data_IF_450170854733
#
_entry.id   IF_450170854733
#
_cell.length_a   1.000
_cell.length_b   1.000
_cell.length_c   1.000
_cell.angle_alpha   90.00
_cell.angle_beta   90.00
_cell.angle_gamma   90.00
#
_symmetry.space_group_name_H-M   'P 1'
#
loop_
_entity.id
_entity.type
_entity.pdbx_description
1 polymer ?
#
# COMPACT_ATOMS: atom_id res chain seq x y z
N UNK A 1 -14.89 4.89 -0.43
CA UNK A 1 -14.46 3.82 -0.38
C UNK A 1 -12.58 3.42 -0.30
N UNK A 2 -12.22 4.08 -0.83
CA UNK A 2 -10.35 4.68 -1.06
C UNK A 2 -10.19 5.27 0.35
N UNK A 3 -10.56 6.29 0.80
CA UNK A 3 -10.20 7.00 2.19
C UNK A 3 -10.35 5.83 3.29
N UNK A 4 -11.46 4.83 3.60
CA UNK A 4 -11.29 4.12 4.43
C UNK A 4 -10.67 3.06 3.82
N UNK A 5 -10.37 2.50 2.94
CA UNK A 5 -9.53 1.93 2.58
C UNK A 5 -7.66 2.50 3.12
N UNK A 6 -7.73 3.32 3.04
CA UNK A 6 -6.34 3.87 3.31
C UNK A 6 -6.31 3.75 4.90
N UNK A 7 -7.03 4.63 5.21
CA UNK A 7 -7.20 5.26 6.74
C UNK A 7 -6.90 3.32 7.27
N UNK A 8 -7.43 2.35 7.14
CA UNK A 8 -7.66 0.76 7.74
C UNK A 8 -5.63 0.36 7.45
N UNK A 9 -5.59 0.78 6.04
CA UNK A 9 -4.06 0.60 5.92
C UNK A 9 -2.72 1.22 6.85
N UNK A 10 -3.37 2.36 6.99
CA UNK A 10 -2.21 3.27 7.85
C UNK A 10 -2.61 3.21 9.06
N UNK A 11 -3.62 2.61 10.04
CA UNK A 11 -3.62 2.45 10.91
C UNK A 11 -2.91 1.01 11.37
N UNK A 12 -3.49 0.05 10.19
CA UNK A 12 -2.45 -1.22 10.66
C UNK A 12 -0.90 -1.32 10.50
N UNK A 13 -0.75 0.07 9.89
CA UNK A 13 0.86 -0.17 9.59
C UNK A 13 1.74 0.61 11.34
N UNK A 14 0.60 1.84 11.51
CA UNK A 14 1.37 2.69 12.54
C UNK A 14 0.82 1.55 13.88
N UNK A 15 0.60 0.55 13.72
CA UNK A 15 0.28 -0.47 15.48
C UNK A 15 1.26 -0.82 15.35
N UNK A 16 1.87 -1.32 14.11
CA UNK A 16 3.93 -2.06 14.31
C UNK A 16 4.95 -1.37 13.61
N UNK A 17 4.71 -0.26 13.11
CA UNK A 17 5.21 0.50 12.57
C UNK A 17 5.79 2.13 12.93
N UNK A 18 5.27 2.47 14.05
CA UNK A 18 4.44 4.27 14.12
C UNK A 18 5.65 4.90 14.02
N UNK A 19 7.19 4.25 13.71
CA UNK A 19 8.06 5.72 13.31
C UNK A 19 7.89 5.84 11.46
N UNK A 20 7.82 4.97 10.88
CA UNK A 20 8.02 4.63 9.69
C UNK A 20 7.26 6.01 8.93
N UNK A 21 7.79 6.39 7.51
CA UNK A 21 7.15 7.19 6.88
C UNK A 21 5.78 6.60 5.78
N UNK A 22 4.83 7.16 5.69
CA UNK A 22 3.61 6.29 4.95
C UNK A 22 3.38 7.87 3.65
N UNK A 23 3.58 7.28 2.57
CA UNK A 23 2.66 7.72 1.79
C UNK A 23 1.61 7.20 0.65
N UNK A 24 1.00 7.72 0.08
CA UNK A 24 -0.64 7.23 0.00
C UNK A 24 -0.66 8.49 -1.54
N UNK A 25 -1.44 7.57 -1.78
CA UNK A 25 -2.38 8.66 -3.07
C UNK A 25 -3.29 9.71 -2.50
N UNK A 26 -3.92 9.26 -1.59
CA UNK A 26 -4.99 10.36 -1.64
C UNK A 26 -4.84 11.70 -0.44
N UNK A 27 -3.94 10.91 0.23
CA UNK A 27 -3.33 12.00 1.68
C UNK A 27 -1.84 12.50 1.22
N UNK A 28 -0.97 11.81 0.56
CA UNK A 28 -0.32 12.36 -0.08
C UNK A 28 0.99 12.05 1.49
N UNK A 29 1.82 12.46 2.42
CA UNK A 29 3.05 12.17 2.59
C UNK A 29 2.86 12.28 4.23
N UNK A 30 2.53 10.85 4.70
CA UNK A 30 2.69 11.47 6.51
C UNK A 30 4.70 10.57 6.94
N UNK A 31 5.33 11.89 7.12
CA UNK A 31 6.52 11.72 7.59
C UNK A 31 6.41 10.88 8.63
N UNK A 32 7.15 10.11 8.87
CA UNK A 32 7.64 8.84 10.37
C UNK A 32 8.89 10.03 11.03
N UNK A 33 9.03 9.46 12.07
CA UNK A 33 10.54 9.81 12.49
C UNK A 33 12.17 8.81 11.95
N UNK A 34 11.65 7.91 11.61
CA UNK A 34 12.64 7.12 10.53
C UNK A 34 12.12 7.73 9.22
N UNK A 35 13.00 8.18 8.40
CA UNK A 35 13.29 8.95 7.10
C UNK A 35 13.46 7.52 6.10
N UNK A 36 14.25 6.57 6.87
CA UNK A 36 15.04 5.33 6.10
C UNK A 36 13.56 4.74 5.22
N UNK A 37 12.86 4.51 6.17
CA UNK A 37 11.72 3.30 5.44
C UNK A 37 10.30 3.83 5.12
N UNK A 38 10.06 3.81 4.17
CA UNK A 38 8.68 4.74 3.29
C UNK A 38 7.98 3.40 2.64
N UNK A 39 6.55 3.39 3.57
CA UNK A 39 5.40 2.92 2.73
C UNK A 39 4.79 3.61 1.68
N UNK A 40 5.17 3.07 0.24
CA UNK A 40 4.24 3.97 -0.77
C UNK A 40 2.79 2.84 -1.38
N UNK A 41 1.58 3.55 -0.73
CA UNK A 41 0.51 3.02 -0.63
C UNK A 41 -0.49 3.31 -1.86
N UNK A 42 -0.98 2.31 -2.82
CA UNK A 42 -2.23 3.15 -3.62
C UNK A 42 -3.60 1.64 -2.97
N UNK A 43 -4.43 2.40 -2.10
CA UNK A 43 -5.60 1.56 -1.67
C UNK A 43 -6.58 1.45 -2.91
N UNK A 44 -6.90 1.94 -3.71
CA UNK A 44 -7.51 1.34 -4.61
C UNK A 44 -6.74 1.81 -6.11
N UNK A 45 -6.19 0.71 -6.55
CA UNK A 45 -5.70 0.41 -8.10
C UNK A 45 -6.80 -0.01 -8.88
N UNK A 46 -7.10 0.78 -10.08
CA UNK A 46 -8.33 0.95 -10.83
C UNK A 46 -9.46 1.15 -10.27
N UNK A 47 -9.67 2.56 -9.49
CA UNK A 47 -11.07 3.19 -9.33
C UNK A 47 -12.19 3.32 -10.49
N UNK A 48 -11.99 3.22 -11.49
CA UNK A 48 -12.49 3.57 -13.03
C UNK A 48 -13.32 2.13 -13.12
N UNK A 49 -12.61 1.65 -12.85
CA UNK A 49 -13.30 0.07 -12.80
C UNK A 49 -13.92 -0.71 -12.22
N UNK A 50 -13.69 0.16 -10.19
CA UNK A 50 -14.61 -0.17 -9.20
C UNK A 50 -16.02 0.80 -9.31
N UNK A 51 -15.83 1.79 -9.58
CA UNK A 51 -17.16 2.79 -10.19
C UNK A 51 -17.54 2.18 -10.96
N UNK A 52 -16.90 1.61 -12.07
CA UNK A 52 -17.91 0.94 -13.04
C UNK A 52 -18.63 -0.73 -12.87
N UNK A 53 -18.28 -1.29 -12.06
CA UNK A 53 -18.67 -1.99 -11.09
C UNK A 53 -17.61 -3.11 -12.46
N UNK A 54 -16.98 -3.44 -12.69
CA UNK A 54 -15.97 -4.05 -13.11
C UNK A 54 -15.06 -4.67 -12.19
N UNK A 55 -15.12 -5.73 -12.04
CA UNK A 55 -14.01 -6.71 -10.70
C UNK A 55 -12.94 -6.52 -11.40
N UNK A 56 -11.93 -5.89 -11.03
CA UNK A 56 -10.83 -5.93 -11.65
C UNK A 56 -10.01 -4.66 -11.00
N UNK A 57 -9.38 -4.70 -9.90
CA UNK A 57 -9.04 -3.57 -9.15
C UNK A 57 -8.28 -4.49 -8.00
N UNK A 58 -6.94 -3.57 -7.33
CA UNK A 58 -6.25 -4.16 -6.73
C UNK A 58 -5.70 -3.43 -5.11
N UNK A 59 -5.56 -3.12 -4.37
CA UNK A 59 -4.70 -2.66 -3.24
C UNK A 59 -3.35 -3.07 -3.62
N UNK A 60 -2.27 -2.09 -3.65
CA UNK A 60 -0.89 -2.57 -3.63
C UNK A 60 0.22 -1.31 -2.62
N UNK A 61 0.65 -2.36 -2.26
CA UNK A 61 1.69 -1.56 -1.01
C UNK A 61 3.14 -1.90 -1.09
N UNK A 62 3.70 -0.95 -1.11
CA UNK A 62 5.05 -1.40 -1.05
C UNK A 62 6.14 -0.56 0.25
N UNK A 63 7.22 -1.41 0.39
CA UNK A 63 7.94 -1.38 1.73
C UNK A 63 9.51 -0.80 0.75
N UNK A 64 10.09 0.80 0.80
CA UNK A 64 11.19 0.91 0.40
C UNK A 64 12.36 1.35 1.32
N UNK A 65 13.44 0.83 1.72
CA UNK A 65 14.39 1.14 2.57
C UNK A 65 15.63 1.82 1.79
N UNK A 66 16.01 2.90 2.21
CA UNK A 66 17.08 4.37 1.89
C UNK A 66 16.76 4.16 0.25
N UNK A 67 15.51 4.32 -0.10
CA UNK A 67 14.94 4.63 -1.71
C UNK A 67 15.38 3.63 -2.44
N UNK A 68 15.15 2.13 -1.82
CA UNK A 68 14.84 0.92 -2.64
C UNK A 68 13.80 0.14 -2.02
N UNK A 69 13.25 -0.21 -3.07
CA UNK A 69 12.28 -1.28 -2.80
C UNK A 69 12.61 -2.94 -2.31
N UNK A 70 12.30 -2.88 -1.12
CA UNK A 70 12.89 -4.12 -0.68
C UNK A 70 11.55 -5.22 -0.27
N UNK A 71 10.43 -5.00 -0.24
CA UNK A 71 9.21 -5.49 -0.12
C UNK A 71 7.90 -5.12 -0.76
N UNK A 72 7.18 -5.92 -1.89
CA UNK A 72 5.70 -5.48 -2.46
C UNK A 72 4.50 -6.45 -2.18
N UNK A 73 3.67 -5.83 -2.07
CA UNK A 73 2.02 -6.81 -1.85
C UNK A 73 1.24 -6.34 -2.94
N UNK A 74 0.74 -7.51 -3.99
CA UNK A 74 -0.41 -6.67 -4.66
C UNK A 74 -1.72 -7.65 -4.11
N UNK A 75 -2.74 -7.38 -4.03
CA UNK A 75 -3.84 -8.22 -3.77
C UNK A 75 -5.21 -7.83 -4.29
N UNK A 76 -5.84 -8.73 -5.29
CA UNK A 76 -7.23 -8.55 -6.19
C UNK A 76 -8.03 -9.25 -4.83
N UNK A 77 -8.92 -8.53 -4.52
CA UNK A 77 -9.87 -8.91 -3.65
C UNK A 77 -11.15 -9.71 -4.32
N UNK A 78 -11.07 -9.81 -5.45
CA UNK A 78 -12.56 -10.13 -5.97
C UNK A 78 -12.36 -11.71 -6.87
N UNK A 79 -11.02 -11.90 -6.88
CA UNK A 79 -10.08 -12.86 -7.21
C UNK A 79 -9.43 -13.87 -6.18
N UNK A 80 -9.48 -13.17 -4.51
CA UNK A 80 -8.30 -13.31 -3.72
C UNK A 80 -7.15 -14.37 -3.95
N UNK A 81 -6.45 -12.94 -5.03
CA UNK A 81 -4.88 -13.47 -5.76
C UNK A 81 -4.55 -12.50 -4.85
N UNK A 82 -3.29 -12.82 -4.24
CA UNK A 82 -2.20 -12.36 -3.39
C UNK A 82 -1.04 -12.19 -4.07
N UNK A 83 -0.20 -11.62 -4.66
CA UNK A 83 1.25 -11.37 -5.40
C UNK A 83 1.93 -10.39 -4.44
N UNK A 84 3.06 -11.73 -3.63
CA UNK A 84 3.98 -10.99 -2.83
C UNK A 84 5.43 -11.13 -3.35
N UNK A 85 6.46 -10.05 -3.50
CA UNK A 85 8.18 -10.10 -3.90
C UNK A 85 8.22 -9.49 -2.46
N UNK A 86 9.96 -10.43 -2.19
CA UNK A 86 10.41 -9.86 -1.37
C UNK A 86 12.18 -9.68 -1.77
N UNK A 87 12.71 -8.31 -1.77
CA UNK A 87 14.12 -8.83 -2.61
C UNK A 87 14.68 -9.65 -2.77
N UNK A 88 15.34 -10.45 -3.75
CA UNK A 88 16.39 -11.40 -4.18
C UNK A 88 16.03 -12.71 -3.23
N UNK A 89 14.39 -12.83 -3.13
CA UNK A 89 13.54 -14.24 -2.95
C UNK A 89 12.87 -14.38 -3.65
N UNK A 90 12.21 -14.21 -4.62
CA UNK A 90 11.49 -14.49 -6.08
C UNK A 90 10.00 -14.52 -5.29
#
# INVERSE_FOLDING_TARGET
VDKAAEAIIIETIRKSYPQHTIITEESGEHEGTDQDVQWVIDPLDGTTNFVKRLPHFSVSIAVRIKGRTEVAVVYDPMRNELFTATRGQG
#
